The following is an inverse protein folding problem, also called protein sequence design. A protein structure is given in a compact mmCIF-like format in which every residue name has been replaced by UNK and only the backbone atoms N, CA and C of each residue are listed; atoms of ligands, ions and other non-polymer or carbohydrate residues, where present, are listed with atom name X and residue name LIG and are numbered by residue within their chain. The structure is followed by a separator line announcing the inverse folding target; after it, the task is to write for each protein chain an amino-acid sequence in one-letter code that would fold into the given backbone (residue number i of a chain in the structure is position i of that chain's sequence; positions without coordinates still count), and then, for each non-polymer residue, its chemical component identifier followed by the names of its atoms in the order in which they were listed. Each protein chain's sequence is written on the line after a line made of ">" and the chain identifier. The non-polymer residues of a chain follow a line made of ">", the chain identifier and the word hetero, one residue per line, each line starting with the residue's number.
data_IF_257691705027
#
_entry.id   IF_257691705027
#
_cell.length_a   1.000
_cell.length_b   1.000
_cell.length_c   1.000
_cell.angle_alpha   90.00
_cell.angle_beta   90.00
_cell.angle_gamma   90.00
#
_symmetry.space_group_name_H-M   'P 1'
#
loop_
_entity.id
_entity.type
_entity.pdbx_description
1 polymer ?
#
# COMPACT_ATOMS: atom_id res chain seq x y z
N UNK A 1 -12.39 -6.85 5.27
CA UNK A 1 -11.10 -6.21 4.85
C UNK A 1 -9.90 -6.84 4.64
N UNK A 2 -9.44 -7.09 3.56
CA UNK A 2 -7.50 -7.01 3.66
C UNK A 2 -6.96 -5.86 2.92
N UNK A 3 -5.23 -5.52 3.89
CA UNK A 3 -5.01 -4.30 3.62
C UNK A 3 -3.81 -5.21 3.24
N UNK A 4 -3.21 -4.41 2.69
CA UNK A 4 -1.19 -4.37 1.98
C UNK A 4 -0.85 -3.06 2.25
N UNK A 5 0.58 -3.41 2.73
CA UNK A 5 1.62 -2.11 2.62
C UNK A 5 2.85 -2.37 1.71
N UNK A 6 3.51 -1.40 1.17
CA UNK A 6 4.47 -1.21 0.34
C UNK A 6 5.25 0.44 0.75
N UNK A 7 6.63 -0.17 0.24
CA UNK A 7 7.17 1.62 0.23
C UNK A 7 6.65 2.33 -0.93
N UNK A 8 6.49 3.49 -0.11
CA UNK A 8 6.36 4.75 -1.43
C UNK A 8 7.00 4.80 -2.13
N UNK A 9 8.42 4.40 -2.41
CA UNK A 9 8.99 4.48 -3.86
C UNK A 9 8.95 3.11 -4.23
N UNK A 10 7.87 1.86 -4.07
CA UNK A 10 7.97 0.71 -4.89
C UNK A 10 6.92 0.79 -5.75
N UNK A 11 6.99 1.68 -6.68
CA UNK A 11 5.92 2.08 -7.93
C UNK A 11 5.29 0.83 -8.43
N UNK A 12 6.15 -0.35 -9.18
CA UNK A 12 5.84 -1.59 -9.41
C UNK A 12 4.64 -2.54 -8.83
N UNK A 13 5.17 -2.27 -7.12
CA UNK A 13 4.32 -2.88 -6.28
C UNK A 13 2.94 -2.47 -6.33
N UNK A 14 3.40 -0.59 -6.50
CA UNK A 14 1.83 -0.33 -6.04
C UNK A 14 0.95 -0.35 -7.37
N UNK A 15 1.61 0.19 -8.25
CA UNK A 15 0.56 -0.91 -9.36
C UNK A 15 -0.30 -1.96 -9.88
N UNK A 16 0.54 -3.01 -9.11
CA UNK A 16 -0.28 -4.10 -8.84
C UNK A 16 -1.42 -4.35 -7.66
N UNK A 17 -1.24 -3.39 -7.01
CA UNK A 17 -2.32 -3.62 -5.93
C UNK A 17 -3.43 -2.70 -6.15
N UNK A 18 -3.44 -1.55 -6.98
CA UNK A 18 -4.15 -0.90 -8.02
C UNK A 18 -4.77 -1.56 -9.07
N UNK A 19 -4.08 -2.28 -9.69
CA UNK A 19 -4.55 -3.09 -10.54
C UNK A 19 -5.78 -4.69 -10.15
N UNK A 20 -5.31 -4.79 -8.83
CA UNK A 20 -6.18 -5.53 -8.08
C UNK A 20 -7.42 -4.57 -7.18
N UNK A 21 -7.62 -4.05 -7.48
CA UNK A 21 -8.78 -3.10 -6.86
C UNK A 21 -8.54 -2.43 -5.75
N UNK A 22 -7.28 -2.56 -5.03
CA UNK A 22 -7.27 -2.02 -3.50
C UNK A 22 -7.07 -0.94 -3.87
N UNK A 23 -7.27 0.79 -2.59
CA UNK A 23 -7.59 1.55 -2.86
C UNK A 23 -6.53 2.10 -2.05
N UNK A 24 -5.34 2.98 -2.21
CA UNK A 24 -4.40 3.43 -1.10
C UNK A 24 -5.32 4.52 0.21
N UNK A 25 -5.82 4.22 1.21
CA UNK A 25 -5.83 4.33 2.36
C UNK A 25 -4.82 5.42 2.95
N UNK A 26 -3.87 5.41 2.73
CA UNK A 26 -2.86 6.45 3.94
C UNK A 26 -1.36 6.23 3.40
N UNK A 27 -0.90 7.03 3.84
CA UNK A 27 0.67 7.32 3.78
C UNK A 27 1.18 7.63 4.80
N UNK A 28 2.34 6.47 5.22
CA UNK A 28 2.65 6.41 6.96
C UNK A 28 4.18 7.23 6.59
N UNK A 29 4.30 8.36 7.56
CA UNK A 29 5.05 9.06 7.19
C UNK A 29 6.34 8.74 7.66
N UNK A 30 7.72 8.81 7.45
CA UNK A 30 8.95 8.24 7.97
C UNK A 30 8.32 6.59 9.03
N UNK A 31 8.01 5.88 8.71
CA UNK A 31 7.30 4.55 9.19
C UNK A 31 8.01 3.38 9.48
N UNK A 32 8.99 3.11 8.62
CA UNK A 32 9.90 2.10 8.34
C UNK A 32 11.71 2.43 8.46
N UNK A 33 12.06 1.85 9.36
CA UNK A 33 13.58 1.79 9.10
C UNK A 33 14.20 1.26 8.15
N UNK A 34 14.87 1.53 7.34
CA UNK A 34 15.62 0.45 5.88
C UNK A 34 16.54 1.03 5.32
N UNK A 35 17.81 0.60 5.17
CA UNK A 35 18.57 0.87 4.57
C UNK A 35 19.17 1.99 4.83
N UNK A 36 19.17 2.51 6.54
CA UNK A 36 19.87 3.38 7.05
C UNK A 36 18.97 5.06 7.39
N UNK A 37 17.73 4.98 6.62
CA UNK A 37 16.94 5.80 6.61
C UNK A 37 15.43 5.38 7.00
N UNK A 38 15.03 6.39 7.73
CA UNK A 38 13.39 6.01 8.08
C UNK A 38 12.68 6.58 6.55
N UNK A 39 11.92 5.51 6.47
CA UNK A 39 11.01 5.23 4.54
C UNK A 39 9.44 5.85 4.79
N UNK A 40 8.92 5.88 3.86
CA UNK A 40 7.45 6.06 3.78
C UNK A 40 6.77 5.22 3.51
N UNK A 41 5.83 4.49 3.80
CA UNK A 41 5.03 3.44 3.50
C UNK A 41 3.53 3.58 3.10
N UNK A 42 2.87 3.23 2.01
CA UNK A 42 1.51 3.21 1.51
C UNK A 42 0.83 2.14 2.21
N UNK A 43 -0.46 2.13 2.24
CA UNK A 43 -0.99 1.02 3.17
C UNK A 43 -2.39 1.46 2.56
N UNK A 44 -2.25 -0.07 1.52
CA UNK A 44 -3.72 -0.28 0.80
C UNK A 44 -4.97 -1.00 1.46
N UNK A 45 -6.16 -0.65 0.71
CA UNK A 45 -7.47 -1.60 1.52
C UNK A 45 -8.32 -1.96 0.09
N UNK A 46 -9.03 -3.14 0.90
CA UNK A 46 -10.04 -3.66 -0.04
C UNK A 46 -11.23 -3.86 0.37
N UNK A 47 -12.45 -4.27 0.43
CA UNK A 47 -13.68 -4.49 1.00
C UNK A 47 -13.94 -5.85 0.28
N UNK A 48 -14.99 -6.41 0.83
CA UNK A 48 -15.35 -8.06 0.29
C UNK A 48 -16.22 -7.51 -0.64
N UNK A 49 -17.17 -6.52 -0.71
CA UNK A 49 -18.14 -5.81 -1.72
C UNK A 49 -17.35 -5.21 -2.60
N UNK A 50 -15.87 -4.86 -2.43
CA UNK A 50 -15.35 -4.29 -3.88
C UNK A 50 -14.68 -5.39 -4.75
N UNK A 51 -14.40 -6.78 -4.24
CA UNK A 51 -13.68 -8.04 -4.32
C UNK A 51 -14.48 -8.72 -5.05
N UNK A 52 -15.86 -8.66 -5.01
CA UNK A 52 -17.28 -9.32 -5.25
C UNK A 52 -17.65 -9.05 -6.59
N UNK A 53 -16.96 -8.11 -7.03
CA UNK A 53 -17.91 -7.31 -8.41
C UNK A 53 -17.04 -7.69 -9.48
#
# INVERSE_FOLDING_TARGET
>A
RVYARTSAENEASQSVWEELGFRQEAKMRDHTYQRGSFQDVFYYGILQSEWEK
#
